data_IF_115339972030
#
_entry.id   IF_115339972030
#
_cell.length_a   1.000
_cell.length_b   1.000
_cell.length_c   1.000
_cell.angle_alpha   90.00
_cell.angle_beta   90.00
_cell.angle_gamma   90.00
#
_symmetry.space_group_name_H-M   'P 1'
#
loop_
_entity.id
_entity.type
_entity.pdbx_description
1 polymer ?
#
# COMPACT_ATOMS: atom_id res chain seq x y z
N UNK A 1 1.00 -7.40 -6.06
CA UNK A 1 2.01 -6.14 -6.56
C UNK A 1 3.05 -6.97 -6.91
N UNK A 2 3.26 -7.97 -6.66
CA UNK A 2 4.77 -8.75 -7.22
C UNK A 2 4.69 -9.53 -8.67
N UNK A 3 3.68 -10.28 -8.85
CA UNK A 3 2.92 -11.15 -9.58
C UNK A 3 2.55 -9.93 -11.13
N UNK A 4 2.11 -8.73 -10.79
CA UNK A 4 1.87 -7.94 -12.08
C UNK A 4 3.22 -6.85 -12.07
N UNK A 5 3.94 -6.57 -11.43
CA UNK A 5 5.67 -5.69 -11.78
C UNK A 5 6.29 -6.81 -12.48
N UNK A 6 6.14 -8.22 -11.92
CA UNK A 6 7.17 -9.29 -12.56
C UNK A 6 6.61 -9.47 -14.14
N UNK A 7 5.19 -9.64 -14.34
CA UNK A 7 5.11 -9.88 -15.75
C UNK A 7 4.65 -8.23 -16.87
N UNK A 8 4.36 -7.08 -15.87
CA UNK A 8 3.93 -5.80 -16.62
C UNK A 8 5.60 -5.30 -16.93
N UNK A 9 6.70 -5.01 -16.31
CA UNK A 9 7.92 -4.32 -16.23
C UNK A 9 8.61 -4.73 -17.28
N UNK A 10 8.98 -5.92 -17.72
CA UNK A 10 9.95 -6.74 -18.94
C UNK A 10 9.00 -6.29 -20.12
N UNK A 11 8.02 -5.75 -20.19
CA UNK A 11 6.70 -5.21 -21.30
C UNK A 11 6.34 -3.71 -21.71
N UNK A 12 6.92 -3.55 -20.15
CA UNK A 12 6.72 -1.88 -20.33
C UNK A 12 7.73 -1.24 -19.47
N UNK A 13 8.91 -0.73 -19.88
CA UNK A 13 10.04 -0.66 -18.81
C UNK A 13 9.86 0.78 -18.09
N UNK A 14 8.60 1.00 -18.70
CA UNK A 14 8.50 2.89 -17.97
C UNK A 14 6.96 2.31 -16.41
N UNK A 15 6.88 1.63 -16.67
CA UNK A 15 6.06 0.78 -15.83
C UNK A 15 6.77 0.95 -13.67
N UNK A 16 5.69 1.73 -13.04
CA UNK A 16 6.43 1.86 -11.50
C UNK A 16 5.38 1.03 -11.07
N UNK A 17 6.04 0.31 -9.86
CA UNK A 17 5.40 -0.83 -8.82
C UNK A 17 5.92 0.32 -7.56
N UNK A 18 4.23 0.80 -6.95
CA UNK A 18 4.49 1.56 -5.86
C UNK A 18 3.89 0.80 -4.39
N UNK A 19 4.64 0.25 -3.47
CA UNK A 19 4.25 -0.51 -2.23
C UNK A 19 3.32 0.47 -1.25
N UNK A 20 2.18 0.55 -0.76
CA UNK A 20 1.83 1.60 0.11
C UNK A 20 1.98 0.76 1.19
N UNK A 21 2.23 1.45 2.86
CA UNK A 21 2.33 0.40 3.91
C UNK A 21 1.86 1.47 4.92
N UNK A 22 1.20 1.04 6.00
CA UNK A 22 1.13 1.95 7.31
C UNK A 22 2.42 2.63 7.92
N UNK A 23 2.24 3.76 8.23
CA UNK A 23 3.33 4.68 8.33
C UNK A 23 4.24 4.19 9.96
N UNK A 24 3.05 3.64 10.63
CA UNK A 24 3.15 2.61 12.43
C UNK A 24 4.01 1.35 12.20
N UNK A 25 3.76 1.13 11.00
CA UNK A 25 4.15 -0.62 10.77
C UNK A 25 5.12 -0.91 9.46
N UNK A 26 6.08 0.12 9.38
CA UNK A 26 6.77 0.55 7.58
C UNK A 26 7.99 -0.89 7.62
N UNK A 27 7.58 -2.15 7.51
CA UNK A 27 8.34 -3.30 8.01
C UNK A 27 9.27 -2.78 6.53
N UNK A 28 8.60 -2.55 5.35
CA UNK A 28 8.88 -3.02 3.71
C UNK A 28 10.08 -1.33 3.74
N UNK A 29 9.75 -0.85 4.39
CA UNK A 29 10.66 0.39 4.42
C UNK A 29 11.71 -0.12 5.34
N UNK A 30 11.86 -0.53 5.72
CA UNK A 30 12.98 -1.18 6.86
C UNK A 30 12.86 -1.25 8.43
N UNK A 31 11.56 -0.01 8.42
CA UNK A 31 11.40 0.01 10.14
C UNK A 31 11.14 -1.22 10.71
N UNK A 32 10.55 -0.75 12.54
CA UNK A 32 9.68 -1.83 12.68
C UNK A 32 8.06 -1.82 12.82
N UNK A 33 7.77 -3.50 13.22
CA UNK A 33 6.58 -3.73 13.13
C UNK A 33 5.55 -3.04 14.08
N UNK A 34 4.56 -2.48 14.01
CA UNK A 34 3.67 -1.83 15.34
C UNK A 34 2.25 -1.44 14.79
N UNK A 35 1.35 -1.18 16.06
CA UNK A 35 0.20 -1.45 15.68
C UNK A 35 -0.38 -0.10 15.13
N UNK A 36 -1.46 -0.79 14.15
CA UNK A 36 -2.28 0.29 13.30
C UNK A 36 -3.89 0.15 12.94
N UNK A 37 -4.64 0.70 12.42
CA UNK A 37 -5.59 0.73 12.01
C UNK A 37 -5.98 0.34 10.49
N UNK A 38 -5.42 0.46 9.62
CA UNK A 38 -5.17 0.10 7.86
C UNK A 38 -5.54 -1.66 8.39
N UNK A 39 -7.07 -2.30 8.15
CA UNK A 39 -6.95 -3.12 7.42
C UNK A 39 -6.87 -3.73 6.61
N UNK A 40 -5.81 -5.21 6.36
CA UNK A 40 -5.82 -5.72 4.92
C UNK A 40 -4.50 -5.40 4.29
N UNK A 41 -3.23 -4.37 5.27
CA UNK A 41 -2.20 -4.19 4.85
C UNK A 41 -1.88 -4.09 5.92
N UNK A 42 -0.46 -3.75 5.25
CA UNK A 42 0.66 -3.71 6.63
C UNK A 42 0.77 -4.92 7.78
N UNK A 43 1.28 -6.62 7.07
CA UNK A 43 1.08 -7.43 8.36
C UNK A 43 2.31 -7.14 9.20
N UNK A 44 2.81 -6.69 8.88
CA UNK A 44 4.07 -6.95 10.28
C UNK A 44 5.20 -7.52 10.13
N UNK A 45 5.62 -8.21 8.87
CA UNK A 45 6.09 -8.73 8.38
C UNK A 45 6.60 -8.73 6.67
N UNK A 46 7.52 -9.19 6.10
CA UNK A 46 8.08 -8.97 4.50
C UNK A 46 7.75 -10.61 4.07
N UNK A 47 6.29 -10.85 3.46
CA UNK A 47 5.91 -11.54 3.01
C UNK A 47 6.79 -12.83 1.99
N UNK A 48 7.07 -13.90 2.08
CA UNK A 48 7.93 -14.61 1.21
C UNK A 48 7.25 -14.62 -0.46
N UNK A 49 6.64 -14.46 -0.60
CA UNK A 49 6.10 -14.22 -2.31
C UNK A 49 6.11 -12.45 -2.37
N UNK A 50 6.71 -11.70 -1.71
CA UNK A 50 7.16 -10.41 -2.17
C UNK A 50 8.25 -10.35 -2.71
N UNK A 51 8.52 -10.15 -3.91
CA UNK A 51 9.68 -9.64 -4.36
C UNK A 51 10.39 -8.44 -4.53
N UNK A 52 10.98 -7.81 -3.30
CA UNK A 52 11.00 -6.29 -3.38
C UNK A 52 12.35 -5.74 -4.34
N UNK A 53 12.94 -6.34 -5.42
CA UNK A 53 13.29 -6.32 -6.46
C UNK A 53 12.44 -5.46 -7.47
N UNK A 54 11.08 -5.75 -7.42
CA UNK A 54 10.51 -5.04 -8.56
C UNK A 54 9.09 -3.69 -7.96
N UNK A 55 9.64 -3.59 -6.91
CA UNK A 55 8.74 -2.55 -5.61
C UNK A 55 10.33 -1.08 -6.15
N UNK A 56 9.58 -0.51 -6.87
CA UNK A 56 10.19 0.81 -7.09
C UNK A 56 10.36 2.14 -5.90
N UNK A 57 9.20 2.06 -5.43
CA UNK A 57 8.78 2.97 -4.29
C UNK A 57 8.16 2.54 -3.13
N UNK A 58 7.84 2.57 -2.10
CA UNK A 58 7.34 2.53 -0.88
C UNK A 58 7.01 3.70 -0.29
N UNK A 59 5.50 3.77 -0.28
CA UNK A 59 5.32 5.19 0.58
C UNK A 59 4.64 4.57 1.79
N UNK A 60 4.83 5.10 2.81
CA UNK A 60 4.43 5.02 4.11
C UNK A 60 2.72 6.38 4.45
N UNK A 61 1.77 5.53 4.91
CA UNK A 61 0.57 6.33 4.92
C UNK A 61 0.16 6.29 6.50
N UNK A 62 -0.27 7.67 6.43
CA UNK A 62 -0.79 7.44 8.25
C UNK A 62 -2.38 7.44 8.45
N UNK A 63 -2.82 6.38 9.30
CA UNK A 63 -4.19 5.98 9.36
C UNK A 63 -5.27 7.06 9.51
N UNK A 64 -4.59 8.37 9.93
CA UNK A 64 -5.33 9.71 10.62
C UNK A 64 -5.86 9.79 8.80
N UNK A 65 -4.91 9.84 7.69
CA UNK A 65 -5.31 10.71 6.84
C UNK A 65 -6.40 9.47 5.79
N UNK A 66 -6.18 8.12 5.98
CA UNK A 66 -7.30 7.41 5.20
C UNK A 66 -8.24 7.17 5.10
N UNK A 67 -9.07 7.95 6.83
CA UNK A 67 -10.63 7.76 6.86
C UNK A 67 -11.14 8.99 6.57
N UNK A 68 -10.60 10.29 6.37
CA UNK A 68 -11.45 11.05 5.72
C UNK A 68 -11.21 11.17 4.24
N UNK A 69 -10.17 10.42 3.75
CA UNK A 69 -10.01 10.46 2.28
C UNK A 69 -11.21 9.59 1.56
N UNK A 70 -11.29 8.04 2.58
CA UNK A 70 -11.90 7.40 2.27
C UNK A 70 -13.82 7.64 2.01
N UNK A 71 -14.14 8.69 3.22
CA UNK A 71 -15.45 8.83 3.23
C UNK A 71 -15.34 10.26 2.09
N UNK A 72 -14.15 10.83 1.64
CA UNK A 72 -14.44 11.64 0.33
C UNK A 72 -14.66 11.07 -1.16
N UNK A 73 -13.92 9.75 -1.04
CA UNK A 73 -14.53 8.88 -2.58
C UNK A 73 -15.69 8.93 -2.48
N UNK A 74 -16.36 8.06 -1.34
CA UNK A 74 -17.68 7.85 -0.98
C UNK A 74 -18.52 8.95 -1.18
N UNK A 75 -18.27 10.19 -1.10
CA UNK A 75 -19.16 11.37 -0.89
C UNK A 75 -18.89 11.87 -2.05
N UNK A 76 -18.17 12.13 -3.01
CA UNK A 76 -17.72 12.86 -4.42
C UNK A 76 -18.26 11.96 -5.27
N UNK A 77 -18.09 10.63 -5.41
CA UNK A 77 -17.39 9.88 -6.78
C UNK A 77 -18.92 8.62 -6.01
N UNK A 78 -19.50 8.62 -5.22
CA UNK A 78 -20.34 7.63 -4.80
C UNK A 78 -19.39 6.36 -4.56
N UNK A 79 -18.34 6.64 -4.90
CA UNK A 79 -17.93 4.75 -4.37
C UNK A 79 -17.97 4.04 -3.03
N UNK A 80 -18.62 3.59 -2.38
CA UNK A 80 -18.39 2.93 -1.12
C UNK A 80 -17.10 1.97 -0.78
N UNK A 81 -16.27 3.00 -0.18
CA UNK A 81 -14.62 2.13 0.16
C UNK A 81 -14.39 1.96 1.63
N UNK A 82 -13.58 0.98 2.44
CA UNK A 82 -13.19 0.84 3.48
C UNK A 82 -11.75 2.09 3.61
N UNK A 83 -11.55 1.84 5.30
CA UNK A 83 -10.35 2.93 5.37
C UNK A 83 -8.82 2.58 4.75
N UNK A 84 -8.65 0.98 4.13
CA UNK A 84 -6.97 1.06 3.55
C UNK A 84 -7.65 1.60 2.39
N UNK A 85 -8.53 1.21 1.36
CA UNK A 85 -8.75 2.32 0.18
C UNK A 85 -8.17 3.55 0.30
N UNK A 86 -8.81 4.60 1.60
CA UNK A 86 -8.66 5.69 1.56
C UNK A 86 -7.16 5.84 1.84
N UNK A 87 -5.93 4.75 2.02
CA UNK A 87 -5.00 4.54 2.32
C UNK A 87 -4.10 4.75 0.77
N UNK A 88 -4.88 3.82 0.48
CA UNK A 88 -4.31 4.11 -1.13
C UNK A 88 -4.64 4.81 -2.30
#
# INVERSE_FOLDING_TARGET
>A
ITGVAEVIKPRKPSFRAVAVEPAKSPVISGGQPGPHKLQGIGAGFIPDNLNRSVVDEVIGVNEEDSGPISKEVNRLDGIPVGVSSGAI
#
